data_IF_030707794523
#
_entry.id   IF_030707794523
#
_cell.length_a   1.000
_cell.length_b   1.000
_cell.length_c   1.000
_cell.angle_alpha   90.00
_cell.angle_beta   90.00
_cell.angle_gamma   90.00
#
_symmetry.space_group_name_H-M   'P 1'
#
loop_
_entity.id
_entity.type
_entity.pdbx_description
1 polymer ?
#
# COMPACT_ATOMS: atom_id res chain seq x y z
N UNK A 1 -39.31 -5.71 7.62
CA UNK A 1 -38.06 -4.96 6.92
C UNK A 1 -36.93 -6.00 6.62
N UNK A 2 -36.42 -5.82 5.72
CA UNK A 2 -35.22 -6.96 5.59
C UNK A 2 -33.81 -6.28 6.52
N UNK A 3 -33.26 -6.99 6.65
CA UNK A 3 -32.19 -6.65 8.12
C UNK A 3 -31.09 -5.46 7.28
N UNK A 4 -30.52 -5.08 7.01
CA UNK A 4 -29.52 -4.06 6.16
C UNK A 4 -28.35 -4.03 7.87
N UNK A 5 -27.03 -4.47 7.03
CA UNK A 5 -25.90 -4.28 7.94
C UNK A 5 -24.42 -3.54 7.06
N UNK A 6 -24.34 -2.70 7.59
CA UNK A 6 -23.07 -1.73 7.46
C UNK A 6 -21.67 -2.18 7.46
N UNK A 7 -20.89 -2.00 6.31
CA UNK A 7 -19.22 -1.86 6.35
C UNK A 7 -18.56 -0.85 6.16
N UNK A 8 -17.56 -1.44 6.30
CA UNK A 8 -16.26 -0.58 6.15
C UNK A 8 -14.98 -0.71 6.20
N UNK A 9 -14.22 -0.33 5.14
CA UNK A 9 -12.60 -1.02 4.97
C UNK A 9 -11.89 0.69 4.42
N UNK A 10 -10.71 0.60 5.46
CA UNK A 10 -9.66 1.88 4.73
C UNK A 10 -9.26 2.02 3.95
N UNK A 11 -8.85 2.84 2.84
CA UNK A 11 -7.66 3.10 1.95
C UNK A 11 -6.27 2.73 3.26
N UNK A 12 -5.10 2.97 2.14
CA UNK A 12 -3.75 3.05 3.20
C UNK A 12 -2.77 3.97 2.34
N UNK A 13 -1.89 4.15 3.37
CA UNK A 13 -0.58 4.83 2.91
C UNK A 13 0.64 4.13 3.14
N UNK A 14 1.46 4.65 2.13
CA UNK A 14 2.78 3.81 3.07
C UNK A 14 3.34 4.95 3.85
N UNK A 15 4.08 4.79 5.22
CA UNK A 15 4.67 6.02 5.61
C UNK A 15 6.01 5.20 5.31
N UNK A 16 6.48 4.69 4.83
CA UNK A 16 7.87 3.89 5.05
C UNK A 16 8.20 2.52 4.59
N UNK A 17 9.54 2.30 4.09
CA UNK A 17 9.64 1.06 3.58
C UNK A 17 9.66 0.87 2.15
N UNK A 18 10.07 2.10 1.32
CA UNK A 18 9.98 2.11 -0.15
C UNK A 18 10.64 0.97 -0.74
N UNK A 19 9.85 0.11 -1.69
CA UNK A 19 10.39 -1.14 -2.25
C UNK A 19 11.10 -2.36 -1.24
N UNK A 20 10.72 -2.28 -0.59
CA UNK A 20 11.15 -3.23 0.72
C UNK A 20 10.67 -4.51 0.65
N UNK A 21 9.67 -4.62 1.16
CA UNK A 21 8.37 -5.71 0.83
C UNK A 21 9.03 -7.21 -0.12
N UNK A 22 8.73 -6.89 -1.49
CA UNK A 22 9.07 -7.45 -2.08
C UNK A 22 10.70 -8.36 -2.10
N UNK A 23 11.67 -7.84 -1.36
CA UNK A 23 12.99 -8.48 -0.79
C UNK A 23 12.54 -8.81 0.62
N UNK A 24 11.82 -9.08 1.04
CA UNK A 24 11.30 -9.52 2.69
C UNK A 24 11.70 -8.64 3.60
N UNK A 25 11.38 -7.18 3.24
CA UNK A 25 12.19 -5.92 4.05
C UNK A 25 11.05 -5.52 4.81
N UNK A 26 10.94 -4.56 5.84
CA UNK A 26 9.79 -3.66 6.93
C UNK A 26 9.44 -2.77 6.13
N UNK A 27 8.01 -3.03 6.13
CA UNK A 27 7.49 -1.57 6.10
C UNK A 27 6.54 -0.78 7.15
N UNK A 28 6.25 0.11 7.14
CA UNK A 28 5.81 1.19 8.08
C UNK A 28 4.25 1.58 6.92
N UNK A 29 3.32 1.38 7.14
CA UNK A 29 1.99 1.76 6.58
C UNK A 29 1.11 1.96 7.27
N UNK A 30 -0.26 2.94 7.08
CA UNK A 30 -1.12 3.38 8.20
C UNK A 30 -2.45 3.28 7.08
N UNK A 31 -3.82 2.68 8.26
CA UNK A 31 -4.98 2.87 7.33
C UNK A 31 -5.03 4.46 7.25
N UNK A 32 -5.96 4.93 6.74
CA UNK A 32 -6.46 6.27 6.40
C UNK A 32 -7.80 6.92 6.33
N UNK A 33 -8.26 7.83 6.80
CA UNK A 33 -9.70 7.93 6.92
C UNK A 33 -10.71 8.10 5.51
N UNK A 34 -10.11 8.08 4.58
CA UNK A 34 -10.54 7.42 3.10
C UNK A 34 -10.74 5.72 2.80
N UNK A 35 -12.48 5.66 2.68
CA UNK A 35 -12.78 4.69 3.13
C UNK A 35 -13.87 4.02 1.91
N UNK A 36 -14.00 2.82 1.76
CA UNK A 36 -15.00 2.41 0.90
C UNK A 36 -15.68 0.95 1.80
N UNK A 37 -17.30 1.51 1.50
CA UNK A 37 -18.54 1.32 2.63
C UNK A 37 -19.08 0.32 1.51
N UNK A 38 -20.04 -0.56 2.48
CA UNK A 38 -21.10 -1.31 1.91
C UNK A 38 -22.61 -1.48 2.46
N UNK A 39 -23.60 -1.11 1.83
CA UNK A 39 -25.00 -1.43 2.70
C UNK A 39 -25.11 -2.87 2.33
N UNK A 40 -25.20 -4.09 3.16
CA UNK A 40 -25.55 -5.41 2.55
C UNK A 40 -26.75 -6.07 3.08
N UNK A 41 -27.21 -6.71 2.18
CA UNK A 41 -28.86 -7.39 2.90
C UNK A 41 -28.53 -9.07 2.39
N UNK A 42 -29.08 -9.87 3.32
CA UNK A 42 -29.04 -11.22 3.05
C UNK A 42 -30.21 -11.52 2.12
N UNK A 43 -30.01 -12.94 1.31
CA UNK A 43 -30.41 -13.41 0.30
C UNK A 43 -30.58 -14.94 0.68
N UNK A 44 -31.76 -15.37 -0.29
CA UNK A 44 -32.41 -16.65 0.63
C UNK A 44 -31.20 -17.61 -0.56
N UNK A 45 -30.80 -17.12 -1.67
CA UNK A 45 -30.06 -17.65 -2.38
C UNK A 45 -28.58 -17.98 -2.52
N UNK A 46 -27.71 -18.42 -3.12
CA UNK A 46 -26.24 -18.90 -3.04
C UNK A 46 -25.67 -17.89 -4.21
N UNK A 47 -26.45 -16.63 -4.58
CA UNK A 47 -25.40 -15.66 -4.94
C UNK A 47 -24.88 -14.58 -4.10
N UNK A 48 -24.12 -14.25 -4.44
CA UNK A 48 -23.25 -12.66 -4.17
C UNK A 48 -23.42 -11.28 -5.05
N UNK A 49 -24.18 -10.67 -5.01
CA UNK A 49 -24.49 -9.36 -5.97
C UNK A 49 -23.86 -8.97 -5.60
N UNK A 50 -22.80 -7.53 -6.35
CA UNK A 50 -22.20 -6.55 -6.10
C UNK A 50 -22.31 -5.07 -6.57
N UNK A 51 -22.83 -4.22 -6.08
CA UNK A 51 -22.97 -2.74 -7.13
C UNK A 51 -22.16 -2.18 -6.13
N UNK A 52 -21.20 -1.31 -6.99
CA UNK A 52 -19.98 -0.26 -6.91
C UNK A 52 -20.93 0.74 -7.64
N UNK A 53 -20.43 1.85 -7.10
CA UNK A 53 -20.76 3.43 -7.76
C UNK A 53 -19.32 3.20 -8.87
N UNK A 54 -19.84 3.51 -10.29
CA UNK A 54 -18.97 3.49 -11.33
C UNK A 54 -18.82 2.22 -11.21
N UNK A 55 -19.22 1.43 -11.30
CA UNK A 55 -18.93 0.19 -12.16
C UNK A 55 -20.00 -0.64 -12.61
N UNK A 56 -19.58 -1.53 -13.05
CA UNK A 56 -21.11 -2.71 -13.74
C UNK A 56 -21.70 -3.68 -12.69
N UNK A 57 -22.70 -3.66 -12.20
CA UNK A 57 -22.56 -5.11 -10.84
C UNK A 57 -22.18 -6.18 -11.57
N UNK A 58 -21.85 -6.88 -10.55
CA UNK A 58 -21.33 -8.03 -10.71
C UNK A 58 -22.26 -9.27 -9.81
N UNK A 59 -22.20 -10.36 -10.14
CA UNK A 59 -23.00 -11.36 -9.54
C UNK A 59 -22.41 -12.76 -9.54
N UNK A 60 -21.98 -13.42 -8.37
CA UNK A 60 -20.97 -14.55 -8.03
C UNK A 60 -21.74 -15.61 -7.63
N UNK A 61 -21.65 -16.72 -8.38
CA UNK A 61 -22.53 -17.96 -8.05
C UNK A 61 -21.88 -18.74 -6.53
N UNK A 62 -21.71 -18.82 -6.08
CA UNK A 62 -21.66 -19.60 -4.66
C UNK A 62 -20.97 -21.22 -4.50
N UNK A 63 -22.10 -21.90 -5.52
CA UNK A 63 -21.66 -23.18 -6.36
C UNK A 63 -20.99 -23.52 -7.19
N UNK A 64 -19.97 -22.31 -8.01
CA UNK A 64 -18.75 -22.39 -8.40
C UNK A 64 -17.79 -21.02 -8.22
N UNK A 65 -16.95 -21.98 -7.40
CA UNK A 65 -16.13 -20.83 -7.19
C UNK A 65 -14.16 -20.88 -7.98
N UNK A 66 -14.32 -21.54 -8.83
CA UNK A 66 -13.30 -21.80 -9.61
C UNK A 66 -12.73 -20.34 -10.41
N UNK A 67 -11.68 -20.57 -10.92
CA UNK A 67 -10.70 -19.23 -11.31
C UNK A 67 -11.85 -19.19 -12.79
N UNK A 68 -11.79 -18.21 -13.14
CA UNK A 68 -12.33 -17.52 -14.25
C UNK A 68 -11.82 -17.08 -15.15
N UNK A 69 -10.94 -17.19 -16.30
CA UNK A 69 -9.90 -16.70 -17.10
C UNK A 69 -10.84 -15.06 -17.48
N UNK A 70 -12.31 -15.11 -17.97
CA UNK A 70 -12.43 -14.12 -18.67
C UNK A 70 -12.85 -12.91 -17.31
N UNK A 71 -13.00 -13.09 -15.94
CA UNK A 71 -12.92 -12.25 -15.19
C UNK A 71 -11.90 -11.58 -14.62
N UNK A 72 -10.45 -12.17 -15.30
CA UNK A 72 -9.18 -11.63 -15.37
C UNK A 72 -9.28 -9.68 -15.32
N UNK A 73 -8.68 -9.10 -14.13
CA UNK A 73 -8.79 -7.88 -13.72
C UNK A 73 -10.20 -7.31 -14.22
N UNK A 74 -11.33 -8.14 -12.71
CA UNK A 74 -12.44 -7.48 -13.09
C UNK A 74 -12.62 -7.66 -11.35
N UNK A 75 -13.97 -6.47 -10.72
CA UNK A 75 -13.91 -6.52 -9.80
C UNK A 75 -14.73 -8.40 -9.27
N UNK A 76 -15.53 -8.86 -10.55
CA UNK A 76 -15.89 -10.14 -10.12
C UNK A 76 -15.20 -11.19 -9.33
N UNK A 77 -13.73 -11.00 -9.93
CA UNK A 77 -12.80 -12.17 -9.74
C UNK A 77 -12.51 -11.98 -8.11
N UNK A 78 -12.21 -10.53 -8.14
CA UNK A 78 -11.28 -10.36 -5.95
C UNK A 78 -12.63 -10.54 -5.71
N UNK A 79 -14.24 -10.70 -5.55
CA UNK A 79 -15.27 -10.99 -4.97
C UNK A 79 -15.54 -12.85 -5.27
N UNK A 80 -14.73 -13.05 -5.98
CA UNK A 80 -15.09 -14.84 -6.23
C UNK A 80 -13.52 -14.88 -5.66
N UNK A 81 -12.96 -14.73 -5.87
CA UNK A 81 -11.29 -14.97 -4.84
C UNK A 81 -11.39 -15.09 -3.59
N UNK A 82 -12.00 -13.90 -3.04
CA UNK A 82 -12.18 -13.64 -1.23
C UNK A 82 -13.32 -14.48 -0.87
N UNK A 83 -14.50 -15.11 -1.61
CA UNK A 83 -15.51 -16.26 -1.10
C UNK A 83 -14.78 -17.44 -1.53
N UNK A 84 -14.07 -17.87 -2.23
CA UNK A 84 -13.10 -18.99 -2.59
C UNK A 84 -12.83 -19.38 -1.14
N UNK A 85 -11.44 -18.44 -1.21
CA UNK A 85 -10.57 -18.70 0.37
C UNK A 85 -11.42 -18.79 1.02
N UNK A 86 -12.67 -18.36 1.74
CA UNK A 86 -13.30 -18.31 3.17
C UNK A 86 -14.04 -19.52 2.83
N UNK A 87 -14.56 -20.57 1.58
CA UNK A 87 -15.11 -21.92 1.72
C UNK A 87 -13.92 -22.81 1.35
N UNK A 88 -12.75 -22.13 1.19
CA UNK A 88 -11.88 -22.93 1.26
C UNK A 88 -11.04 -23.91 2.83
N UNK A 89 -11.46 -22.39 3.86
CA UNK A 89 -11.82 -22.64 5.06
C UNK A 89 -12.53 -23.40 6.02
N UNK A 90 -13.83 -23.40 5.39
CA UNK A 90 -14.60 -24.38 6.20
C UNK A 90 -15.49 -23.35 6.20
N UNK A 91 -16.04 -22.11 5.91
CA UNK A 91 -17.24 -21.15 5.88
C UNK A 91 -18.37 -21.57 5.31
N UNK A 92 -19.37 -21.77 5.62
CA UNK A 92 -20.89 -21.63 4.50
C UNK A 92 -21.44 -20.15 4.04
N UNK A 93 -21.10 -20.19 2.99
CA UNK A 93 -21.32 -19.09 2.44
C UNK A 93 -22.80 -19.25 2.28
N UNK A 94 -23.51 -17.83 2.32
CA UNK A 94 -24.79 -17.49 1.88
C UNK A 94 -25.07 -16.50 1.02
N UNK A 95 -25.88 -16.08 0.07
CA UNK A 95 -26.19 -15.20 -0.47
C UNK A 95 -26.49 -13.58 0.23
N UNK A 96 -26.06 -12.80 -0.62
CA UNK A 96 -25.99 -11.00 -0.38
C UNK A 96 -25.90 -10.52 -1.05
N UNK A 97 -26.75 -9.23 -1.47
CA UNK A 97 -26.70 -8.26 -1.87
C UNK A 97 -25.54 -7.26 -1.06
N UNK A 98 -24.85 -6.40 -1.63
CA UNK A 98 -23.69 -5.15 -1.37
C UNK A 98 -23.77 -3.88 -2.55
N UNK A 99 -24.48 -2.90 -1.91
CA UNK A 99 -24.12 -0.96 -2.44
C UNK A 99 -23.51 -1.12 -1.70
N UNK A 100 -21.97 -1.08 -2.78
CA UNK A 100 -20.98 -0.37 -2.17
C UNK A 100 -20.65 1.34 -2.93
N UNK A 101 -19.97 1.91 -1.99
CA UNK A 101 -19.21 3.54 -2.29
C UNK A 101 -18.03 3.25 -1.75
N UNK A 102 -17.55 4.06 -2.40
CA UNK A 102 -15.73 4.38 -2.46
C UNK A 102 -15.07 6.25 -2.36
N UNK A 103 -14.88 6.00 -1.29
CA UNK A 103 -13.74 7.58 -1.49
C UNK A 103 -12.44 7.42 -1.57
N UNK A 104 -12.05 5.76 -1.26
CA UNK A 104 -10.47 6.05 -1.88
C UNK A 104 -10.80 6.35 -3.37
N UNK A 105 -10.12 7.22 -4.01
CA UNK A 105 -10.01 7.08 -5.49
C UNK A 105 -9.15 6.39 -6.30
N UNK A 106 -9.56 5.72 -7.71
CA UNK A 106 -8.51 4.98 -8.40
C UNK A 106 -7.41 5.77 -8.65
N UNK A 107 -6.10 5.45 -8.68
CA UNK A 107 -5.20 5.83 -8.98
C UNK A 107 -4.21 6.62 -8.31
N UNK A 108 -5.25 7.28 -6.64
CA UNK A 108 -4.62 8.30 -5.77
C UNK A 108 -3.27 7.51 -5.30
N UNK A 109 -3.16 6.48 -5.03
CA UNK A 109 -2.26 5.60 -4.44
C UNK A 109 -2.80 4.96 -2.84
N UNK A 110 -3.48 5.07 -2.75
CA UNK A 110 -4.02 4.57 -1.54
C UNK A 110 -4.92 3.51 -1.51
N UNK A 111 -4.97 2.26 -2.56
CA UNK A 111 -5.01 1.12 -2.71
C UNK A 111 -6.21 1.11 -2.47
N UNK A 112 -7.24 1.64 -3.50
CA UNK A 112 -8.83 0.91 -3.78
C UNK A 112 -8.84 -0.67 -3.54
N UNK A 113 -8.27 -1.08 -4.67
CA UNK A 113 -8.57 -2.73 -4.62
C UNK A 113 -8.19 -3.55 -3.54
N UNK A 114 -7.56 -2.82 -2.32
CA UNK A 114 -6.93 -3.72 -0.94
C UNK A 114 -8.45 -3.42 -0.19
N UNK A 115 -9.08 -2.05 0.24
CA UNK A 115 -10.58 -1.94 0.47
C UNK A 115 -11.22 -2.60 0.15
N UNK A 116 -11.77 -2.54 -0.95
CA UNK A 116 -12.44 -3.62 -1.55
C UNK A 116 -12.31 -4.47 -1.09
N UNK A 117 -11.33 -5.51 -1.29
CA UNK A 117 -11.47 -6.79 -0.86
C UNK A 117 -11.10 -7.21 0.52
N UNK A 118 -10.75 -6.25 1.34
CA UNK A 118 -10.89 -6.06 2.91
C UNK A 118 -12.23 -5.89 3.77
N UNK A 119 -13.15 -5.32 2.53
CA UNK A 119 -14.36 -4.67 2.70
C UNK A 119 -15.16 -6.13 2.81
N UNK A 120 -14.93 -7.00 1.28
CA UNK A 120 -15.85 -7.95 1.34
C UNK A 120 -14.89 -9.26 1.91
N UNK A 121 -14.60 -9.29 2.41
CA UNK A 121 -13.76 -10.47 3.67
C UNK A 121 -14.55 -9.71 4.79
N UNK A 122 -14.20 -8.89 5.27
CA UNK A 122 -14.93 -8.20 6.16
C UNK A 122 -15.94 -8.88 6.62
N UNK A 123 -17.32 -8.72 5.38
CA UNK A 123 -18.31 -8.90 5.98
C UNK A 123 -18.59 -10.48 5.55
N UNK A 124 -17.80 -11.25 4.93
CA UNK A 124 -17.98 -12.82 4.68
C UNK A 124 -17.28 -13.09 6.71
N UNK A 125 -16.36 -12.81 7.26
CA UNK A 125 -16.10 -12.72 8.86
C UNK A 125 -16.74 -12.60 9.07
N UNK A 126 -17.47 -11.76 9.43
CA UNK A 126 -18.88 -10.98 10.14
C UNK A 126 -20.16 -11.69 10.22
N UNK A 127 -20.74 -12.19 8.75
CA UNK A 127 -21.62 -12.78 8.74
C UNK A 127 -21.71 -14.00 8.46
N UNK A 128 -20.83 -14.33 8.15
CA UNK A 128 -20.80 -16.11 7.60
C UNK A 128 -19.59 -16.86 8.67
N UNK A 129 -18.63 -16.53 9.38
CA UNK A 129 -18.04 -17.39 9.73
C UNK A 129 -17.47 -16.81 11.11
N UNK A 130 -18.18 -15.93 11.92
CA UNK A 130 -18.12 -15.75 13.46
C UNK A 130 -17.10 -15.28 13.47
N UNK A 131 -16.51 -14.21 12.86
CA UNK A 131 -15.23 -13.83 13.45
C UNK A 131 -13.75 -14.11 13.52
N UNK A 132 -14.37 -15.64 12.85
CA UNK A 132 -13.15 -16.06 13.08
C UNK A 132 -12.00 -16.03 12.76
N UNK A 133 -11.63 -15.04 11.04
CA UNK A 133 -10.24 -14.75 10.84
C UNK A 133 -9.51 -13.46 11.57
N UNK A 134 -8.84 -13.46 12.00
CA UNK A 134 -8.13 -12.18 12.52
C UNK A 134 -7.71 -11.35 10.85
N UNK A 135 -7.35 -9.80 11.40
CA UNK A 135 -7.15 -8.90 10.18
C UNK A 135 -6.51 -9.60 9.51
N UNK A 136 -5.18 -9.99 9.86
CA UNK A 136 -3.45 -10.99 9.34
C UNK A 136 -4.52 -11.78 8.05
N UNK A 137 -5.19 -12.62 8.31
CA UNK A 137 -5.93 -13.61 7.91
C UNK A 137 -6.98 -13.10 6.81
N UNK A 138 -7.80 -12.06 7.07
CA UNK A 138 -8.30 -10.97 6.26
C UNK A 138 -7.65 -10.45 4.77
N UNK A 139 -6.86 -10.25 5.53
CA UNK A 139 -5.28 -9.53 4.37
C UNK A 139 -4.79 -10.56 3.50
N UNK A 140 -4.63 -11.89 4.16
CA UNK A 140 -4.22 -12.42 3.25
C UNK A 140 -4.88 -13.21 2.15
N UNK A 141 -6.12 -12.99 2.93
CA UNK A 141 -7.82 -13.54 1.36
C UNK A 141 -7.62 -12.58 1.16
N UNK A 142 -7.67 -11.09 0.94
CA UNK A 142 -7.48 -10.09 0.08
C UNK A 142 -6.50 -10.58 -0.85
N UNK A 143 -4.62 -10.78 -0.52
CA UNK A 143 -4.10 -11.17 -1.54
C UNK A 143 -4.39 -12.00 -2.57
N UNK A 144 -4.51 -13.55 -2.36
CA UNK A 144 -4.78 -14.31 -2.90
C UNK A 144 -5.73 -13.98 -3.24
N UNK A 145 -6.52 -13.23 -3.71
CA UNK A 145 -8.05 -12.73 -4.88
C UNK A 145 -7.26 -12.18 -5.53
N UNK A 146 -6.46 -11.15 -5.29
CA UNK A 146 -5.66 -10.27 -6.07
C UNK A 146 -4.44 -11.48 -6.84
N UNK A 147 -3.94 -12.15 -6.40
CA UNK A 147 -2.96 -12.45 -6.65
C UNK A 147 -3.26 -14.04 -8.34
N UNK A 148 -4.45 -14.52 -7.06
CA UNK A 148 -5.18 -15.70 -8.12
C UNK A 148 -6.03 -15.83 -9.15
N UNK A 149 -6.80 -14.78 -8.73
CA UNK A 149 -8.24 -14.49 -9.43
C UNK A 149 -8.24 -13.13 -9.83
N UNK A 150 -7.67 -12.35 -9.56
CA UNK A 150 -7.63 -10.88 -10.47
C UNK A 150 -6.51 -11.60 -11.66
N UNK A 151 -5.44 -11.95 -10.82
CA UNK A 151 -4.16 -12.12 -12.25
C UNK A 151 -3.31 -11.01 -12.03
N UNK A 152 -3.08 -10.52 -10.83
CA UNK A 152 -2.20 -8.63 -10.80
C UNK A 152 -1.27 -9.74 -9.46
N UNK A 153 0.17 -9.59 -9.74
CA UNK A 153 1.21 -10.13 -8.54
C UNK A 153 0.94 -9.09 -7.93
N UNK A 154 0.53 -8.91 -6.47
CA UNK A 154 0.98 -7.65 -5.63
C UNK A 154 1.57 -8.25 -4.28
N UNK A 155 2.10 -7.57 -3.47
CA UNK A 155 2.38 -7.74 -2.12
C UNK A 155 1.69 -7.71 -0.79
N UNK A 156 1.58 -7.76 0.01
CA UNK A 156 0.57 -7.99 1.42
C UNK A 156 0.39 -6.82 2.21
N UNK A 157 1.63 -5.94 1.98
CA UNK A 157 1.14 -4.75 2.97
C UNK A 157 0.18 -3.87 2.62
N UNK A 158 -0.73 -3.89 1.58
CA UNK A 158 -1.85 -2.80 1.18
C UNK A 158 -2.84 -3.32 1.95
N UNK A 159 -3.51 -4.72 1.74
CA UNK A 159 -4.57 -5.44 2.31
C UNK A 159 -4.22 -5.29 3.85
N UNK A 160 -3.06 -5.55 4.52
CA UNK A 160 -2.21 -5.43 5.89
C UNK A 160 -2.57 -4.62 6.18
N UNK A 161 -2.49 -2.91 5.98
CA UNK A 161 -2.65 -2.30 6.62
C UNK A 161 -4.16 -1.30 6.28
N UNK A 162 -4.96 -1.86 5.08
CA UNK A 162 -6.13 -1.51 5.14
C UNK A 162 -7.00 -3.10 6.56
N UNK A 163 -6.40 -3.74 6.49
CA UNK A 163 -7.16 -5.09 7.44
C UNK A 163 -7.39 -4.59 8.70
N UNK A 164 -6.05 -4.25 9.32
CA UNK A 164 -5.19 -4.48 10.80
C UNK A 164 -5.88 -2.59 11.08
N UNK A 165 -5.57 -1.94 10.27
CA UNK A 165 -6.21 -0.47 10.77
C UNK A 165 -4.98 0.29 11.83
N UNK A 166 -5.17 1.44 11.93
CA UNK A 166 -4.02 2.60 12.75
C UNK A 166 -2.82 2.45 11.61
N UNK A 167 -1.35 2.23 12.74
CA UNK A 167 0.07 2.70 12.32
C UNK A 167 0.10 0.92 12.11
N UNK A 168 0.52 0.36 11.32
CA UNK A 168 1.41 -0.98 11.17
C UNK A 168 2.67 -1.49 10.57
N UNK A 169 3.19 -1.68 11.34
CA UNK A 169 4.80 -1.81 11.00
C UNK A 169 4.57 -3.12 10.54
N UNK A 170 5.31 -3.97 9.81
CA UNK A 170 5.23 -5.69 9.06
C UNK A 170 6.98 -5.58 8.77
N UNK A 171 7.15 -6.59 8.92
CA UNK A 171 8.23 -7.45 8.72
C UNK A 171 8.03 -8.89 8.43
N UNK A 172 8.45 -8.47 6.70
CA UNK A 172 8.14 -9.86 5.86
C UNK A 172 9.65 -10.19 6.41
N UNK A 173 10.25 -10.98 7.09
CA UNK A 173 11.13 -11.64 7.08
C UNK A 173 10.74 -13.33 6.53
N UNK A 174 9.31 -13.56 7.07
CA UNK A 174 8.86 -14.69 6.86
C UNK A 174 7.58 -14.30 5.69
N UNK A 175 7.25 -14.20 4.73
CA UNK A 175 5.82 -13.93 3.95
C UNK A 175 4.69 -14.63 4.06
N UNK A 176 5.32 -15.98 3.99
CA UNK A 176 3.99 -16.65 4.86
C UNK A 176 3.33 -16.09 6.34
N UNK A 177 4.20 -15.99 7.00
CA UNK A 177 3.63 -15.83 8.26
C UNK A 177 4.44 -14.11 8.99
N UNK A 178 4.20 -13.16 8.37
CA UNK A 178 4.93 -11.76 8.58
C UNK A 178 4.49 -10.92 9.80
N UNK A 179 5.48 -10.67 10.42
CA UNK A 179 5.29 -10.13 12.12
C UNK A 179 4.18 -8.88 11.68
N UNK A 180 3.57 -8.76 12.30
CA UNK A 180 2.70 -7.41 12.49
C UNK A 180 2.30 -6.98 13.71
N UNK A 181 2.82 -5.66 14.05
CA UNK A 181 2.41 -4.96 15.19
C UNK A 181 1.46 -3.36 14.80
N UNK A 182 0.78 -3.13 15.63
CA UNK A 182 0.43 -1.67 15.91
C UNK A 182 1.81 -0.64 16.67
N UNK A 183 2.00 0.36 15.85
CA UNK A 183 2.81 1.02 16.28
C UNK A 183 1.81 2.21 16.93
N UNK A 184 2.33 2.81 18.57
CA UNK A 184 1.57 3.35 19.40
C UNK A 184 1.86 4.72 19.22
N UNK A 185 1.08 5.46 18.51
CA UNK A 185 1.56 6.92 18.12
C UNK A 185 0.24 8.01 17.62
N UNK A 186 -0.06 8.89 17.80
CA UNK A 186 -0.93 9.43 17.84
C UNK A 186 -0.92 10.83 17.13
N UNK A 187 -0.95 10.41 15.74
CA UNK A 187 -0.80 11.63 14.46
C UNK A 187 -1.77 13.25 15.03
N UNK A 188 -3.06 13.02 15.74
CA UNK A 188 -3.90 13.87 15.77
C UNK A 188 -2.95 15.04 16.36
N UNK A 189 -2.09 14.54 17.11
CA UNK A 189 -1.46 15.86 18.30
C UNK A 189 0.14 16.30 17.89
N UNK A 190 0.46 15.90 16.93
CA UNK A 190 2.06 15.52 16.25
C UNK A 190 2.31 17.25 15.63
N UNK A 191 1.55 17.67 15.82
CA UNK A 191 1.56 19.38 15.00
C UNK A 191 1.93 19.55 13.37
N UNK A 192 1.42 18.08 13.00
CA UNK A 192 2.09 18.00 11.50
C UNK A 192 0.63 17.25 10.84
N UNK A 193 0.00 17.45 9.48
CA UNK A 193 -1.04 16.81 8.52
C UNK A 193 -0.42 16.24 8.16
N UNK A 194 -0.80 14.42 7.74
CA UNK A 194 -0.24 14.42 6.49
C UNK A 194 -0.86 14.06 4.91
N UNK A 195 -0.15 14.46 4.22
CA UNK A 195 -0.77 14.71 2.72
C UNK A 195 -0.32 13.21 1.61
N UNK A 196 -1.14 13.14 0.69
CA UNK A 196 -0.42 13.27 0.04
C UNK A 196 -0.91 14.08 -1.56
N UNK A 197 -0.16 13.51 -2.72
CA UNK A 197 0.23 14.66 -3.35
C UNK A 197 0.29 14.05 -5.09
N UNK A 198 -0.64 14.22 -5.68
CA UNK A 198 -0.49 13.49 -7.13
C UNK A 198 0.14 14.31 -7.89
N UNK A 199 0.94 13.51 -8.38
CA UNK A 199 2.06 14.72 -9.50
C UNK A 199 1.68 15.14 -10.92
N UNK A 200 0.73 14.45 -11.09
CA UNK A 200 -0.17 14.48 -12.90
C UNK A 200 0.81 13.37 -13.71
N UNK A 201 1.86 12.97 -12.75
CA UNK A 201 2.08 11.61 -13.87
C UNK A 201 1.47 10.39 -13.90
N UNK A 202 1.34 9.81 -15.48
CA UNK A 202 0.59 8.82 -15.69
C UNK A 202 1.28 7.47 -15.45
N UNK A 203 0.90 6.28 -15.01
CA UNK A 203 1.32 5.47 -14.76
C UNK A 203 1.35 4.40 -16.43
N UNK A 204 1.04 4.81 -17.28
CA UNK A 204 0.94 4.02 -18.79
C UNK A 204 2.52 4.10 -19.35
N UNK A 205 2.71 2.79 -19.83
CA UNK A 205 3.48 2.21 -20.09
C UNK A 205 5.16 2.46 -18.90
N UNK A 206 4.82 2.50 -17.86
CA UNK A 206 5.50 2.20 -17.19
C UNK A 206 5.96 0.59 -15.96
N UNK A 207 5.17 -0.13 -16.97
CA UNK A 207 5.04 -1.52 -15.99
C UNK A 207 6.45 -1.98 -15.97
N UNK A 208 7.87 -2.25 -16.80
CA UNK A 208 9.58 -2.23 -17.23
C UNK A 208 9.83 -1.72 -16.34
N UNK A 209 10.04 -0.47 -15.69
CA UNK A 209 10.29 0.32 -14.91
C UNK A 209 9.96 0.03 -13.19
N UNK A 210 8.77 -0.45 -13.11
CA UNK A 210 8.52 -1.41 -11.86
C UNK A 210 9.02 -2.64 -12.10
N UNK A 211 8.81 -3.89 -12.80
CA UNK A 211 9.26 -4.53 -12.53
C UNK A 211 11.05 -4.47 -13.04
N UNK A 212 11.60 -3.96 -13.09
CA UNK A 212 13.27 -3.72 -12.94
C UNK A 212 13.59 -3.51 -11.59
N UNK A 213 12.73 -3.39 -10.23
CA UNK A 213 13.29 -2.94 -9.48
C UNK A 213 13.42 -3.73 -8.70
N UNK A 214 12.90 -4.81 -8.51
CA UNK A 214 12.63 -6.35 -7.78
C UNK A 214 13.61 -6.99 -8.36
N UNK A 215 13.50 -6.94 -9.67
CA UNK A 215 14.58 -7.74 -10.58
C UNK A 215 16.36 -7.64 -10.30
N UNK A 216 16.37 -6.65 -10.20
CA UNK A 216 17.75 -5.61 -10.45
C UNK A 216 18.07 -6.48 -8.92
N UNK A 217 17.26 -5.57 -7.77
CA UNK A 217 17.40 -6.23 -6.24
C UNK A 217 17.98 -7.63 -6.05
N UNK A 218 17.20 -8.48 -6.58
CA UNK A 218 17.10 -10.04 -6.85
C UNK A 218 18.65 -10.27 -7.36
N UNK A 219 18.73 -9.77 -8.98
CA UNK A 219 20.08 -10.05 -9.30
C UNK A 219 21.42 -9.84 -8.09
N UNK A 220 21.22 -8.91 -7.53
CA UNK A 220 22.25 -8.68 -6.74
C UNK A 220 22.47 -10.04 -5.17
N UNK A 221 21.08 -10.38 -4.84
CA UNK A 221 20.86 -11.28 -3.90
C UNK A 221 21.52 -12.51 -4.30
N UNK A 222 21.31 -12.78 -5.56
CA UNK A 222 21.81 -14.39 -6.35
C UNK A 222 23.88 -14.40 -6.04
N UNK A 223 24.14 -12.68 -6.46
CA UNK A 223 25.74 -13.01 -5.99
C UNK A 223 26.01 -13.30 -5.05
N UNK A 224 25.20 -13.50 -4.15
CA UNK A 224 25.51 -14.20 -2.69
C UNK A 224 24.91 -15.47 -2.58
N UNK A 225 24.68 -15.98 -3.55
CA UNK A 225 23.74 -17.71 -3.58
C UNK A 225 22.21 -17.39 -2.56
N UNK A 226 21.63 -16.18 -3.08
CA UNK A 226 20.73 -16.04 -1.98
C UNK A 226 19.61 -15.66 -2.68
N UNK A 227 18.11 -15.59 -2.78
CA UNK A 227 16.97 -15.52 -3.71
C UNK A 227 16.85 -13.86 -3.70
N UNK A 228 16.66 -13.08 -2.00
CA UNK A 228 16.75 -11.56 -1.41
C UNK A 228 17.57 -11.30 -1.05
N UNK A 229 17.29 -10.12 -1.07
CA UNK A 229 18.36 -9.11 -0.17
C UNK A 229 18.40 -9.11 1.37
N UNK A 230 17.39 -9.64 2.05
CA UNK A 230 16.79 -9.72 3.24
C UNK A 230 17.56 -10.99 3.65
N UNK A 231 17.95 -12.18 2.95
CA UNK A 231 18.98 -13.19 3.50
C UNK A 231 20.30 -12.88 2.89
N UNK A 232 20.94 -11.48 2.70
CA UNK A 232 22.46 -11.41 2.32
C UNK A 232 22.68 -10.40 3.51
N UNK A 233 23.71 -11.04 3.98
CA UNK A 233 24.61 -10.68 5.00
C UNK A 233 25.35 -9.07 4.65
N UNK A 234 24.93 -7.95 5.17
CA UNK A 234 24.79 -6.52 4.91
C UNK A 234 26.13 -6.06 4.48
N UNK A 235 26.85 -6.85 5.68
CA UNK A 235 28.89 -6.65 5.79
C UNK A 235 29.28 -7.27 5.08
N UNK A 236 29.36 -8.62 4.26
CA UNK A 236 29.28 -9.02 3.46
C UNK A 236 29.15 -8.42 2.03
N UNK A 237 28.27 -7.88 1.76
CA UNK A 237 27.76 -7.10 0.48
C UNK A 237 28.56 -5.99 0.35
N UNK A 238 28.97 -5.14 1.41
CA UNK A 238 29.41 -4.08 1.33
C UNK A 238 30.97 -4.44 1.55
N UNK A 239 31.51 -5.42 1.77
CA UNK A 239 33.05 -6.16 1.45
C UNK A 239 33.41 -6.83 -0.25
N UNK A 240 32.22 -7.17 -0.80
CA UNK A 240 32.02 -7.19 -2.20
C UNK A 240 31.68 -6.47 -2.94
N UNK A 241 31.25 -4.97 -3.17
CA UNK A 241 30.55 -4.47 -4.11
C UNK A 241 31.03 -4.23 -5.25
N UNK A 242 32.64 -4.08 -5.35
CA UNK A 242 33.44 -4.80 -6.80
C UNK A 242 32.79 -5.90 -7.58
N UNK A 243 32.53 -7.32 -6.85
CA UNK A 243 32.25 -8.43 -7.90
C UNK A 243 30.57 -8.03 -7.62
N UNK A 244 29.71 -7.60 -6.92
CA UNK A 244 28.36 -7.28 -7.32
C UNK A 244 28.28 -6.39 -8.20
N UNK A 245 28.81 -5.25 -8.57
CA UNK A 245 29.03 -4.54 -9.47
C UNK A 245 29.03 -4.99 -10.94
N UNK A 246 30.24 -6.03 -10.88
CA UNK A 246 30.88 -6.19 -12.04
C UNK A 246 29.25 -7.39 -12.45
N UNK A 247 28.71 -8.19 -11.91
CA UNK A 247 28.44 -9.04 -11.90
C UNK A 247 26.85 -8.97 -12.41
N UNK A 248 26.34 -7.34 -11.30
CA UNK A 248 24.84 -7.22 -11.63
C UNK A 248 24.81 -5.66 -12.04
N UNK A 249 25.65 -4.64 -12.29
CA UNK A 249 25.26 -3.76 -12.89
C UNK A 249 25.50 -2.96 -12.00
N UNK A 250 25.64 -1.40 -11.86
CA UNK A 250 26.07 -0.05 -10.91
C UNK A 250 24.16 0.29 -10.37
N UNK A 251 23.16 -0.34 -11.19
CA UNK A 251 22.13 0.53 -10.70
C UNK A 251 21.71 -0.67 -9.57
N UNK A 252 21.52 -1.86 -10.21
CA UNK A 252 21.35 -2.96 -9.56
C UNK A 252 21.82 -2.90 -7.83
N UNK A 253 23.55 -2.22 -7.75
CA UNK A 253 24.29 -1.92 -6.42
C UNK A 253 23.55 -0.88 -5.66
N UNK A 254 23.37 -0.02 -6.32
CA UNK A 254 22.42 1.15 -5.60
C UNK A 254 21.08 0.83 -5.13
N UNK A 255 20.44 0.13 -5.93
CA UNK A 255 18.58 -0.39 -5.42
C UNK A 255 19.22 -0.96 -4.08
N UNK A 256 20.45 -2.12 -3.55
CA UNK A 256 20.44 -3.20 -2.93
C UNK A 256 20.95 -2.02 -1.94
N UNK A 257 21.69 -1.46 -1.97
CA UNK A 257 22.01 -0.14 -0.71
C UNK A 257 20.80 0.56 -0.35
N UNK A 258 19.75 0.91 -1.30
CA UNK A 258 18.85 1.79 -0.66
C UNK A 258 17.95 0.83 0.24
N UNK A 259 17.46 -0.70 -0.64
CA UNK A 259 17.63 -2.16 0.46
C UNK A 259 17.62 -1.90 1.65
N UNK A 260 19.34 -2.07 2.25
CA UNK A 260 19.70 -2.21 3.34
C UNK A 260 19.29 -0.83 4.41
N UNK A 261 19.40 -0.04 3.59
CA UNK A 261 19.33 1.38 4.40
C UNK A 261 18.19 1.66 4.67
N UNK A 262 17.08 1.53 3.98
CA UNK A 262 15.69 1.51 4.09
C UNK A 262 15.01 1.03 5.28
N UNK A 263 15.89 -0.64 5.01
CA UNK A 263 14.88 -1.78 5.94
C UNK A 263 15.43 -1.28 7.41
N UNK A 264 16.43 -0.64 7.62
CA UNK A 264 17.30 -0.79 8.70
C UNK A 264 16.73 0.93 9.17
N UNK A 265 16.34 2.01 8.23
CA UNK A 265 15.26 3.24 8.58
C UNK A 265 13.72 2.83 9.09
N UNK A 266 13.25 1.98 8.30
CA UNK A 266 11.70 2.15 8.65
C UNK A 266 11.38 1.61 10.36
N UNK A 267 12.84 0.65 10.68
CA UNK A 267 12.89 -0.08 12.51
C UNK A 267 13.45 1.48 13.09
N UNK A 268 13.77 2.32 12.20
CA UNK A 268 14.49 3.27 13.65
C UNK A 268 13.51 4.29 13.69
N UNK A 269 12.75 4.57 12.64
CA UNK A 269 11.49 5.87 12.73
C UNK A 269 10.29 5.05 13.56
N UNK A 270 10.16 3.86 13.34
CA UNK A 270 9.25 3.16 14.17
C UNK A 270 9.41 3.26 16.07
N UNK A 271 10.73 3.11 16.37
CA UNK A 271 11.52 3.33 17.51
C UNK A 271 11.57 5.01 17.78
N UNK A 272 11.40 5.73 16.47
CA UNK A 272 11.33 7.50 17.22
C UNK A 272 10.37 7.80 17.44
N UNK A 273 9.09 7.04 16.41
CA UNK A 273 7.40 7.55 17.51
C UNK A 273 7.20 6.84 18.31
N UNK A 274 7.60 5.37 18.82
CA UNK A 274 7.49 5.09 20.08
C UNK A 274 7.82 5.79 21.30
N UNK A 275 9.00 6.84 20.71
CA UNK A 275 9.55 7.74 21.95
C UNK A 275 8.95 8.56 22.15
N UNK A 276 8.19 9.04 21.26
CA UNK A 276 7.34 10.48 20.86
C UNK A 276 8.62 11.40 20.50
N UNK A 277 9.72 10.98 19.62
CA UNK A 277 10.74 11.57 18.79
C UNK A 277 9.91 12.11 17.37
N UNK A 278 9.27 12.96 17.19
CA UNK A 278 8.68 12.99 15.63
C UNK A 278 9.75 13.45 14.63
N UNK A 279 10.38 14.23 15.10
CA UNK A 279 11.89 14.73 14.46
C UNK A 279 12.24 13.97 13.81
N UNK A 280 13.01 13.22 14.83
CA UNK A 280 13.84 11.68 14.25
C UNK A 280 12.87 11.21 13.35
N UNK A 281 11.44 10.89 13.46
CA UNK A 281 10.87 10.33 12.52
C UNK A 281 11.02 11.06 10.99
N UNK A 282 10.71 12.45 11.00
CA UNK A 282 10.98 12.92 9.91
C UNK A 282 11.99 13.24 9.59
N UNK A 283 12.99 12.94 10.14
CA UNK A 283 14.23 13.07 9.56
C UNK A 283 14.71 11.13 8.61
N UNK A 284 14.10 10.41 9.15
CA UNK A 284 13.85 9.25 8.44
C UNK A 284 12.83 9.39 7.05
N UNK A 285 12.14 10.32 7.54
CA UNK A 285 11.22 10.44 6.05
C UNK A 285 11.67 11.03 4.70
N UNK A 286 12.89 12.57 5.17
CA UNK A 286 14.24 12.97 4.26
C UNK A 286 14.94 12.17 3.54
N UNK A 287 15.17 11.19 4.97
CA UNK A 287 16.33 10.61 3.55
C UNK A 287 15.75 9.30 3.35
N UNK A 288 14.85 8.56 3.38
CA UNK A 288 14.06 8.01 2.34
C UNK A 288 13.74 8.57 0.93
N UNK A 289 13.45 10.10 1.23
CA UNK A 289 13.14 10.73 0.03
C UNK A 289 14.44 10.98 -0.83
N UNK A 290 15.58 11.36 -0.15
CA UNK A 290 16.58 11.21 -0.70
C UNK A 290 17.71 10.27 -1.03
N UNK A 291 17.35 8.63 -0.79
CA UNK A 291 17.12 7.83 -1.06
C UNK A 291 16.69 6.93 -2.28
N UNK A 292 15.32 7.52 -2.69
CA UNK A 292 14.78 7.48 -3.35
C UNK A 292 15.52 7.96 -4.97
N UNK A 293 15.93 9.30 -4.75
CA UNK A 293 16.46 9.86 -5.76
C UNK A 293 17.98 9.40 -6.42
N UNK A 294 19.01 9.19 -5.15
CA UNK A 294 20.05 8.70 -5.45
C UNK A 294 20.60 7.15 -5.67
N UNK A 295 19.81 6.21 -4.69
CA UNK A 295 20.31 4.50 -4.90
C UNK A 295 18.76 3.88 -5.73
N UNK A 296 17.77 4.06 -5.20
CA UNK A 296 16.69 3.70 -5.48
C UNK A 296 16.25 4.00 -6.97
N UNK A 297 16.51 5.00 -7.39
CA UNK A 297 16.45 5.55 -8.44
C UNK A 297 14.52 5.44 -9.41
N UNK A 298 13.90 5.56 -8.10
CA UNK A 298 12.56 5.20 -8.86
C UNK A 298 11.84 6.78 -9.24
N UNK A 299 12.28 7.82 -9.49
CA UNK A 299 11.38 9.37 -9.27
C UNK A 299 11.63 9.61 -11.05
N UNK A 300 12.64 9.70 -11.46
CA UNK A 300 12.55 9.99 -13.11
C UNK A 300 12.31 8.80 -13.72
N UNK A 301 11.44 8.14 -14.78
CA UNK A 301 11.50 7.11 -15.76
C UNK A 301 12.40 6.71 -16.88
N UNK A 302 13.44 5.96 -16.77
CA UNK A 302 14.47 6.02 -17.74
C UNK A 302 14.05 6.43 -19.44
N UNK A 303 14.95 7.51 -19.64
CA UNK A 303 14.97 8.47 -20.97
C UNK A 303 13.87 9.73 -20.93
N UNK A 304 12.97 9.79 -19.88
CA UNK A 304 12.67 10.91 -19.51
C UNK A 304 13.53 12.31 -19.68
N UNK A 305 13.06 13.28 -20.13
CA UNK A 305 13.93 14.18 -20.44
C UNK A 305 13.48 15.69 -20.16
N UNK A 306 12.15 15.51 -20.41
CA UNK A 306 11.59 16.82 -20.43
C UNK A 306 10.18 16.77 -19.36
N UNK A 307 9.74 15.67 -19.07
CA UNK A 307 8.54 15.06 -18.91
C UNK A 307 8.89 14.97 -17.51
N UNK A 308 8.86 15.53 -16.31
CA UNK A 308 9.75 14.47 -14.68
C UNK A 308 8.74 15.34 -13.57
N UNK A 309 7.16 14.92 -14.03
CA UNK A 309 6.31 15.58 -13.15
C UNK A 309 6.33 14.89 -11.45
N UNK A 310 7.29 14.14 -11.39
CA UNK A 310 7.41 13.38 -10.24
C UNK A 310 8.71 13.97 -9.27
N UNK A 311 9.76 13.84 -10.04
CA UNK A 311 10.97 15.26 -9.56
C UNK A 311 10.74 16.23 -9.26
N UNK A 312 9.85 16.89 -10.24
CA UNK A 312 9.41 18.67 -9.99
C UNK A 312 8.52 18.93 -8.61
N UNK A 313 7.25 17.83 -8.85
CA UNK A 313 6.41 17.71 -7.42
C UNK A 313 7.26 17.30 -6.18
N UNK A 314 7.99 16.48 -6.22
CA UNK A 314 8.99 16.48 -5.17
C UNK A 314 10.08 17.45 -4.63
N UNK A 315 10.75 18.60 -5.60
CA UNK A 315 11.44 19.21 -5.05
C UNK A 315 10.59 20.54 -4.93
N UNK A 316 9.67 20.81 -5.52
CA UNK A 316 8.57 21.89 -5.14
C UNK A 316 8.34 21.96 -3.56
N UNK A 317 7.90 20.19 -3.20
CA UNK A 317 7.11 20.50 -2.06
C UNK A 317 8.26 20.22 -1.12
N UNK A 318 9.56 19.90 -1.28
CA UNK A 318 10.91 20.52 -0.06
C UNK A 318 10.97 21.39 -0.61
N UNK A 319 10.66 22.27 -0.90
CA UNK A 319 10.86 23.74 -1.40
C UNK A 319 10.04 24.41 -0.41
N UNK A 320 8.59 23.80 -0.66
CA UNK A 320 7.99 24.27 0.75
C UNK A 320 7.65 24.10 1.67
N UNK A 321 7.96 23.35 2.36
CA UNK A 321 8.40 22.56 3.36
C UNK A 321 9.78 23.42 4.48
N UNK A 322 10.29 23.88 3.65
CA UNK A 322 11.33 24.52 3.85
C UNK A 322 12.04 23.69 5.01
N UNK A 323 12.14 22.51 5.29
CA UNK A 323 12.84 21.65 6.09
C UNK A 323 12.24 21.61 7.76
N UNK A 324 11.06 22.68 7.55
CA UNK A 324 10.03 22.30 9.05
C UNK A 324 9.26 21.33 8.65
N UNK A 325 8.76 20.49 7.76
CA UNK A 325 8.13 19.23 7.34
C UNK A 325 8.98 17.85 6.79
N UNK A 326 8.62 17.05 5.93
CA UNK A 326 9.41 16.12 5.35
C UNK A 326 8.55 15.36 4.36
N UNK A 327 8.94 14.87 2.81
CA UNK A 327 8.31 14.46 1.81
C UNK A 327 8.93 13.27 1.14
N UNK A 328 8.71 12.53 0.52
CA UNK A 328 9.12 11.16 0.10
C UNK A 328 8.27 10.98 -1.41
N UNK A 329 8.65 9.95 -1.97
CA UNK A 329 7.90 9.21 -2.96
C UNK A 329 7.22 8.09 -2.10
N UNK A 330 5.64 8.14 -2.49
CA UNK A 330 5.10 7.15 -2.37
C UNK A 330 4.39 6.49 -3.09
N UNK A 331 4.49 4.88 -2.57
CA UNK A 331 4.72 3.58 -3.44
C UNK A 331 5.32 3.61 -4.50
N UNK A 332 4.99 2.88 -5.98
CA UNK A 332 6.28 2.85 -6.58
C UNK A 332 7.20 3.34 -7.80
N UNK A 333 6.93 4.93 -7.12
CA UNK A 333 7.47 6.07 -7.93
C UNK A 333 7.42 6.23 -9.47
N UNK A 334 8.18 6.52 -9.94
CA UNK A 334 8.15 6.79 -11.29
C UNK A 334 7.14 7.73 -12.13
N UNK A 335 6.03 7.40 -11.46
CA UNK A 335 4.32 8.39 -11.03
C UNK A 335 3.55 8.55 -10.24
N UNK A 336 2.50 8.60 -10.25
CA UNK A 336 1.52 8.88 -9.27
C UNK A 336 1.97 9.84 -8.16
N UNK A 337 1.96 9.08 -6.72
CA UNK A 337 1.81 10.66 -5.62
C UNK A 337 3.01 10.75 -4.59
N UNK A 338 3.60 11.87 -3.97
CA UNK A 338 4.25 11.81 -2.75
C UNK A 338 3.18 11.81 -1.82
N UNK A 339 4.08 11.67 -0.74
CA UNK A 339 4.11 11.36 0.83
C UNK A 339 4.19 12.87 1.66
N UNK A 340 3.72 13.71 2.09
CA UNK A 340 4.49 14.74 3.10
C UNK A 340 4.17 14.78 4.08
N UNK A 341 4.44 15.14 5.45
CA UNK A 341 4.60 15.74 6.51
C UNK A 341 4.09 17.34 6.38
N UNK A 342 3.15 18.39 6.61
CA UNK A 342 3.14 19.46 6.65
C UNK A 342 2.82 20.17 8.12
N UNK A 343 3.82 20.92 8.47
CA UNK A 343 3.30 21.53 9.78
C UNK A 343 1.90 22.16 9.71
N UNK A 344 1.26 21.94 10.90
CA UNK A 344 -0.51 22.37 10.56
C UNK A 344 -0.53 23.97 10.16
N UNK A 345 0.19 24.80 11.12
CA UNK A 345 0.41 26.05 10.45
C UNK A 345 0.49 26.56 8.90
N UNK A 346 1.15 25.81 8.62
CA UNK A 346 1.06 25.52 7.02
C UNK A 346 0.48 25.07 6.09
N UNK A 347 -0.37 24.57 6.28
CA UNK A 347 -1.25 23.43 5.47
C UNK A 347 -1.80 24.15 4.82
N UNK A 348 -2.56 25.71 5.06
CA UNK A 348 -3.29 26.32 3.74
C UNK A 348 -2.34 26.75 2.75
N UNK A 349 -1.50 27.12 3.15
CA UNK A 349 -0.62 28.09 2.08
C UNK A 349 0.68 26.94 1.13
N UNK A 350 0.52 25.77 1.99
CA UNK A 350 1.33 24.58 1.16
C UNK A 350 0.62 23.81 0.08
N UNK A 351 -1.13 23.91 0.83
CA UNK A 351 -1.51 23.33 -0.37
C UNK A 351 -2.33 24.40 -1.50
N UNK A 352 -2.53 25.45 -0.87
CA UNK A 352 -2.37 26.39 -2.17
C UNK A 352 -1.47 26.49 -3.22
N UNK A 353 -0.05 26.39 -2.71
CA UNK A 353 0.97 26.55 -3.46
C UNK A 353 0.83 25.21 -3.99
N UNK A 354 0.89 24.15 -3.65
CA UNK A 354 0.97 23.12 -4.40
C UNK A 354 -0.12 22.46 -5.51
N UNK A 355 -1.43 22.68 -5.07
CA UNK A 355 -2.11 22.83 -6.03
C UNK A 355 -2.28 23.81 -7.35
N UNK A 356 -1.45 24.96 -7.33
CA UNK A 356 -1.29 26.08 -8.05
C UNK A 356 -0.37 25.53 -9.02
N UNK A 357 0.32 24.63 -8.69
CA UNK A 357 1.71 23.60 -9.36
C UNK A 357 1.16 22.55 -10.27
N UNK A 358 0.36 21.83 -9.44
CA UNK A 358 0.08 20.45 -9.82
C UNK A 358 -1.35 20.80 -10.54
N UNK A 359 -2.57 21.56 -9.96
CA UNK A 359 -3.97 21.09 -10.26
C UNK A 359 -4.58 21.09 -9.12
N UNK A 360 -5.99 21.37 -9.06
CA UNK A 360 -7.05 21.83 -8.21
C UNK A 360 -7.30 20.36 -7.93
N UNK A 361 -7.48 20.40 -6.37
CA UNK A 361 -7.82 18.72 -6.02
C UNK A 361 -6.26 17.99 -5.62
N UNK A 362 -5.50 17.67 -6.14
CA UNK A 362 -4.34 16.99 -6.09
C UNK A 362 -3.61 17.07 -5.14
N UNK A 363 -3.77 17.79 -3.90
CA UNK A 363 -3.16 17.99 -2.59
C UNK A 363 -4.33 17.67 -1.88
N UNK A 364 -4.40 15.98 -1.46
CA UNK A 364 -5.66 15.29 -0.23
C UNK A 364 -4.79 15.47 0.88
N UNK A 365 -5.47 15.78 1.77
CA UNK A 365 -5.07 15.31 3.00
C UNK A 365 -5.72 14.48 3.70
N UNK A 366 -5.25 13.78 4.82
CA UNK A 366 -5.27 12.55 5.12
C UNK A 366 -5.22 12.72 6.74
N UNK A 367 -6.04 11.55 7.80
CA UNK A 367 -5.79 11.43 9.00
C UNK A 367 -5.51 10.02 9.19
N UNK A 368 -4.91 9.20 10.19
CA UNK A 368 -4.93 8.33 10.40
C UNK A 368 -6.38 7.71 11.14
N UNK A 369 -6.80 6.53 10.52
CA UNK A 369 -8.18 5.77 11.02
C UNK A 369 -7.57 4.62 11.57
N UNK A 370 -7.90 4.50 12.70
CA UNK A 370 -7.43 3.50 14.27
C UNK A 370 -8.00 1.79 13.71
N UNK A 371 -9.27 2.14 12.95
CA UNK A 371 -10.24 0.98 12.87
C UNK A 371 -9.61 0.22 11.22
N UNK A 372 -9.22 -0.94 11.38
CA UNK A 372 -9.16 -1.70 9.96
C UNK A 372 -10.35 -1.93 9.06
N UNK A 373 -10.36 -2.91 8.63
CA UNK A 373 -12.01 -3.39 8.36
C UNK A 373 -13.16 -3.63 9.51
N UNK A 374 -14.19 -2.96 9.45
CA UNK A 374 -15.50 -3.19 10.12
C UNK A 374 -16.98 -3.10 9.90
N UNK A 375 -17.53 -3.35 10.74
CA UNK A 375 -18.61 -3.66 10.71
C UNK A 375 -19.54 -2.36 11.64
N UNK A 376 -20.38 -1.56 10.98
CA UNK A 376 -20.75 -0.10 11.84
C UNK A 376 -22.16 -0.23 12.09
N UNK A 377 -22.77 -1.32 11.53
CA UNK A 377 -24.50 -1.56 12.16
C UNK A 377 -24.49 -2.70 11.89
#
# INVERSE_FOLDING_TARGET
MQTSYRFSAPGRTEISGNHTDHQHGCVLAAAVDLETTAEVTLRPDSIIRVASEGYAPVEIDLNDLSVHAEEKNTTAALVRGVAAAFAQRGCKLHGFDAAVRSTVLPGSGLSSSAAFEVLIGTICNELFFDKKCSAIEIAQIGQYAENVYFGKPCGLMDQMASSVGGLVFIDFADPAHPAVRQAAFDFAHCGYTLCTLDSGADHADLTDEYAAIPEEMRRVARVFGKEVLREVDEAEFYANLKSAREAAGDRAVLRAMHFFDENRRVQQQVQALERDDFEGFLAGVRDSGRSSWMLLQNVIPTGSREHQQMALALAACEKQLAGRGACRIHGGGFAGTLLAFVPNEALASFRANMEALLGEGRCHVLSIRQAGGVRLA
#
